data_IF_462481764832
#
_entry.id   IF_462481764832
#
_cell.length_a   1.000
_cell.length_b   1.000
_cell.length_c   1.000
_cell.angle_alpha   90.00
_cell.angle_beta   90.00
_cell.angle_gamma   90.00
#
_symmetry.space_group_name_H-M   'P 1'
#
loop_
_entity.id
_entity.type
_entity.pdbx_description
1 polymer ?
#
# COMPACT_ATOMS: atom_id res chain seq x y z
N UNK A 1 9.83 13.44 0.39
CA UNK A 1 8.66 12.98 0.70
C UNK A 1 7.86 13.91 1.92
N UNK A 2 6.73 13.54 1.72
CA UNK A 2 5.87 14.92 2.18
C UNK A 2 4.78 14.25 3.17
N UNK A 3 4.42 14.91 4.25
CA UNK A 3 3.48 14.42 5.17
C UNK A 3 2.14 15.38 5.10
N UNK A 4 1.02 15.21 5.60
CA UNK A 4 -0.21 15.93 5.60
C UNK A 4 -1.40 15.40 6.49
N UNK A 5 -2.30 16.24 7.36
CA UNK A 5 -3.37 16.01 7.98
C UNK A 5 -4.35 16.38 7.45
N UNK A 6 -4.56 16.73 6.01
CA UNK A 6 -5.33 17.04 5.62
C UNK A 6 -5.59 15.50 4.37
N UNK A 7 -6.90 15.62 4.24
CA UNK A 7 -7.57 14.45 2.83
C UNK A 7 -8.58 15.48 1.81
N UNK A 8 -8.14 14.44 0.54
CA UNK A 8 -9.43 15.31 -0.88
C UNK A 8 -10.34 14.02 -0.79
N UNK A 9 -9.74 12.74 -0.34
CA UNK A 9 -10.47 11.56 -0.57
C UNK A 9 -11.11 10.90 0.44
N UNK A 10 -12.45 10.10 0.43
CA UNK A 10 -12.81 9.44 1.84
C UNK A 10 -13.38 8.66 1.01
N UNK A 11 -14.00 7.06 2.25
CA UNK A 11 -14.37 6.52 1.47
C UNK A 11 -13.90 4.88 0.99
N UNK A 12 -14.42 3.83 -0.05
CA UNK A 12 -13.86 2.99 -0.25
C UNK A 12 -13.52 3.12 -2.16
N UNK A 13 -12.07 3.00 -1.90
CA UNK A 13 -11.55 4.17 -3.39
C UNK A 13 -10.20 2.45 -4.03
N UNK A 14 -10.31 2.92 -5.44
CA UNK A 14 -9.25 2.60 -6.06
C UNK A 14 -7.96 3.41 -6.52
N UNK A 15 -7.06 3.79 -6.09
CA UNK A 15 -5.89 4.73 -6.30
C UNK A 15 -4.84 3.68 -7.05
N UNK A 16 -4.75 4.44 -8.39
CA UNK A 16 -4.12 4.13 -9.59
C UNK A 16 -2.47 5.01 -9.66
N UNK A 17 -1.69 4.44 -9.73
CA UNK A 17 -0.52 5.70 -9.89
C UNK A 17 0.25 6.56 -11.46
N UNK A 18 -0.34 7.01 -11.62
CA UNK A 18 -0.37 7.75 -12.94
C UNK A 18 1.10 7.88 -13.79
N UNK A 19 2.35 7.84 -12.93
CA UNK A 19 3.46 9.20 -13.35
C UNK A 19 4.61 8.48 -12.59
N UNK A 20 5.55 8.13 -13.27
CA UNK A 20 6.70 7.41 -12.90
C UNK A 20 7.35 6.19 -13.33
N UNK A 21 8.18 5.63 -12.84
CA UNK A 21 8.51 4.39 -13.52
C UNK A 21 7.67 2.71 -12.72
N UNK A 22 6.73 3.36 -11.50
CA UNK A 22 5.64 2.25 -11.00
C UNK A 22 4.71 2.51 -11.70
N UNK A 23 4.10 3.53 -12.80
CA UNK A 23 2.83 3.88 -12.56
C UNK A 23 1.68 2.48 -13.39
N UNK A 24 0.79 2.53 -12.77
CA UNK A 24 0.04 1.14 -12.92
C UNK A 24 -0.53 0.66 -11.88
N UNK A 25 0.42 0.69 -10.86
CA UNK A 25 0.38 0.06 -9.69
C UNK A 25 -1.23 0.81 -9.02
N UNK A 26 -1.64 -0.26 -8.97
CA UNK A 26 -3.09 -0.19 -7.91
C UNK A 26 -3.68 -0.89 -6.40
N UNK A 27 -3.74 0.64 -6.00
CA UNK A 27 -4.25 0.36 -4.60
C UNK A 27 -5.29 0.43 -4.02
N UNK A 28 -5.60 -0.64 -2.56
CA UNK A 28 -7.33 -0.15 -2.52
C UNK A 28 -6.72 0.55 -1.16
N UNK A 29 -8.01 1.50 -0.88
CA UNK A 29 -8.00 2.12 0.32
C UNK A 29 -9.45 2.21 1.13
N UNK A 30 -9.82 1.98 2.31
CA UNK A 30 -10.77 2.48 2.73
C UNK A 30 -11.04 3.39 4.41
N UNK A 31 -10.19 4.12 3.96
CA UNK A 31 -9.69 5.51 4.94
C UNK A 31 -9.30 6.85 4.35
N UNK A 32 -9.76 8.16 4.95
CA UNK A 32 -9.42 9.39 4.20
C UNK A 32 -7.84 9.13 4.39
N UNK A 33 -7.73 10.14 2.64
CA UNK A 33 -6.27 9.99 2.12
C UNK A 33 -6.53 11.25 1.58
N UNK A 34 -5.03 11.65 1.49
CA UNK A 34 -4.87 12.80 0.47
C UNK A 34 -4.04 12.13 -0.75
N UNK A 35 -5.09 12.18 -2.13
CA UNK A 35 -4.40 11.74 -3.33
C UNK A 35 -3.89 12.63 -4.23
N UNK A 36 -2.55 12.73 -4.76
CA UNK A 36 -2.03 13.85 -5.60
C UNK A 36 -2.60 13.79 -7.28
N UNK A 37 -2.25 14.63 -7.74
CA UNK A 37 -2.28 14.44 -9.15
C UNK A 37 -1.77 13.48 -10.25
N UNK A 38 -0.80 12.95 -9.26
CA UNK A 38 0.28 11.96 -9.85
C UNK A 38 -0.40 10.31 -9.35
N UNK A 39 -1.74 10.51 -9.32
CA UNK A 39 -2.66 9.12 -9.07
C UNK A 39 -4.05 9.39 -9.89
N UNK A 40 -4.81 8.36 -10.33
CA UNK A 40 -5.72 8.17 -10.72
C UNK A 40 -6.94 7.66 -9.54
N UNK A 41 -8.27 7.93 -9.58
CA UNK A 41 -8.93 7.75 -8.44
C UNK A 41 -10.08 7.08 -8.91
N UNK A 42 -10.46 5.60 -8.75
CA UNK A 42 -10.85 4.77 -9.81
C UNK A 42 -12.02 4.61 -8.89
N UNK A 43 -13.25 4.58 -9.56
CA UNK A 43 -14.85 4.86 -8.37
C UNK A 43 -15.56 3.94 -8.88
N UNK A 44 -16.00 2.81 -8.30
CA UNK A 44 -17.11 1.70 -8.81
C UNK A 44 -18.75 2.36 -8.88
N UNK A 45 -19.68 2.12 -9.85
CA UNK A 45 -20.86 2.58 -9.95
C UNK A 45 -21.30 1.62 -8.70
N UNK A 46 -22.35 1.56 -8.34
CA UNK A 46 -23.47 0.98 -7.58
C UNK A 46 -22.04 -0.25 -6.34
N UNK A 47 -23.10 -0.59 -5.38
CA UNK A 47 -22.63 -1.57 -4.33
C UNK A 47 -21.46 -2.51 -4.88
N UNK A 48 -20.90 -2.67 -5.65
CA UNK A 48 -19.41 -3.58 -5.64
C UNK A 48 -18.16 -3.41 -5.21
N UNK A 49 -17.74 -4.57 -5.12
CA UNK A 49 -16.54 -4.71 -4.46
C UNK A 49 -15.38 -4.31 -4.52
N UNK A 50 -15.03 -3.05 -4.12
CA UNK A 50 -13.62 -2.68 -4.15
C UNK A 50 -12.55 -3.48 -3.94
N UNK A 51 -12.56 -4.42 -3.13
CA UNK A 51 -11.52 -5.32 -2.86
C UNK A 51 -11.44 -6.33 -4.27
N UNK A 52 -11.96 -7.03 -4.58
CA UNK A 52 -12.49 -7.26 -5.58
C UNK A 52 -11.89 -7.22 -7.34
N UNK A 53 -11.99 -5.62 -7.31
CA UNK A 53 -12.08 -5.15 -8.28
C UNK A 53 -10.53 -5.03 -8.35
N UNK A 54 -10.07 -4.04 -7.41
CA UNK A 54 -8.70 -3.65 -6.93
C UNK A 54 -7.64 -4.97 -7.00
N UNK A 55 -7.82 -6.49 -6.77
CA UNK A 55 -7.23 -7.33 -7.31
C UNK A 55 -7.44 -7.63 -8.40
N UNK A 56 -8.58 -7.85 -9.65
CA UNK A 56 -8.74 -7.91 -10.86
C UNK A 56 -7.91 -7.14 -11.25
N UNK A 57 -7.85 -5.48 -11.51
CA UNK A 57 -7.04 -4.66 -11.84
C UNK A 57 -5.68 -4.75 -11.68
N UNK A 58 -5.45 -5.08 -10.64
CA UNK A 58 -3.87 -5.66 -10.48
C UNK A 58 -3.55 -6.80 -11.34
N UNK A 59 -4.15 -7.47 -11.89
CA UNK A 59 -3.60 -8.28 -12.70
C UNK A 59 -3.24 -7.54 -14.36
N UNK A 60 -3.80 -7.32 -14.65
CA UNK A 60 -4.29 -6.36 -15.41
C UNK A 60 -2.42 -5.47 -15.93
N UNK A 61 -1.76 -5.77 -15.28
CA UNK A 61 -0.32 -5.36 -15.26
C UNK A 61 -0.17 -3.68 -16.08
N UNK A 62 -0.93 -3.06 -15.68
CA UNK A 62 -1.43 -1.69 -16.44
C UNK A 62 -0.42 -0.99 -16.74
N UNK A 63 1.52 -1.13 -16.33
CA UNK A 63 2.43 -0.26 -16.65
C UNK A 63 2.73 -0.19 -17.66
N UNK A 64 2.19 -1.79 -18.61
CA UNK A 64 2.26 -2.32 -19.99
C UNK A 64 1.90 -0.79 -20.87
N UNK A 65 0.47 -0.43 -20.56
CA UNK A 65 -0.06 0.92 -21.10
C UNK A 65 0.91 2.28 -20.53
N UNK A 66 2.01 2.32 -20.95
CA UNK A 66 2.73 3.43 -20.61
C UNK A 66 2.93 4.32 -21.90
N UNK A 67 2.57 5.44 -21.82
CA UNK A 67 3.32 6.16 -23.16
C UNK A 67 4.12 6.81 -23.65
N UNK A 68 5.10 6.99 -22.59
CA UNK A 68 6.47 8.11 -22.50
C UNK A 68 7.91 7.18 -22.22
N UNK A 69 9.14 7.56 -22.64
CA UNK A 69 9.84 6.76 -22.45
C UNK A 69 10.87 6.83 -21.02
N UNK A 70 10.42 8.55 -21.28
CA UNK A 70 11.65 9.13 -20.39
C UNK A 70 10.89 8.84 -18.88
N UNK A 71 9.80 9.56 -18.73
CA UNK A 71 8.68 9.74 -17.80
C UNK A 71 7.51 8.58 -17.87
N UNK A 72 7.90 7.72 -17.64
CA UNK A 72 6.36 6.63 -17.74
C UNK A 72 5.02 7.33 -17.41
N UNK A 73 4.31 7.05 -18.04
CA UNK A 73 2.60 7.77 -17.87
C UNK A 73 1.77 6.92 -18.08
N UNK A 74 0.72 6.55 -17.67
CA UNK A 74 -0.84 6.05 -18.13
C UNK A 74 -1.81 6.79 -17.77
N UNK A 75 -2.72 7.38 -18.61
CA UNK A 75 -4.07 7.89 -18.95
C UNK A 75 -4.95 7.29 -18.51
N UNK A 76 -6.39 7.79 -17.93
CA UNK A 76 -7.69 7.63 -17.36
C UNK A 76 -7.96 6.82 -18.61
N UNK A 77 -8.12 7.27 -19.97
CA UNK A 77 -8.52 6.71 -21.07
C UNK A 77 -7.94 5.58 -21.04
N UNK A 78 -6.61 5.36 -21.05
CA UNK A 78 -6.14 3.52 -21.32
C UNK A 78 -6.79 2.86 -20.58
N UNK A 79 -6.74 3.20 -19.60
CA UNK A 79 -6.92 2.51 -18.12
C UNK A 79 -8.70 1.83 -17.95
N UNK A 80 -9.72 2.87 -18.89
CA UNK A 80 -11.01 2.47 -18.58
C UNK A 80 -10.86 1.61 -20.14
N UNK A 81 -10.47 1.81 -20.64
CA UNK A 81 -10.56 0.87 -22.51
C UNK A 81 -10.05 -0.57 -22.07
N UNK A 82 -9.14 -0.65 -21.02
CA UNK A 82 -8.96 -2.82 -20.54
C UNK A 82 -10.45 -3.15 -20.25
N UNK A 83 -10.10 -4.88 -21.00
CA UNK A 83 -11.59 -5.51 -20.51
C UNK A 83 -11.32 -6.43 -19.63
N UNK A 84 -11.71 -6.76 -18.98
CA UNK A 84 -11.10 -7.87 -17.76
C UNK A 84 -12.30 -8.60 -17.78
N UNK A 85 -11.90 -10.08 -17.29
CA UNK A 85 -13.49 -10.91 -16.68
C UNK A 85 -14.32 -10.44 -15.78
N UNK A 86 -15.22 -10.30 -15.75
CA UNK A 86 -16.33 -10.21 -14.28
C UNK A 86 -16.53 -11.94 -13.71
N UNK A 87 -16.17 -11.76 -12.71
CA UNK A 87 -16.69 -13.42 -12.18
C UNK A 87 -18.25 -12.80 -11.46
N UNK A 88 -18.86 -13.69 -11.53
CA UNK A 88 -20.28 -13.82 -10.65
C UNK A 88 -19.87 -12.91 -9.23
N UNK A 89 -21.15 -12.24 -8.36
CA UNK A 89 -20.82 -11.86 -7.55
C UNK A 89 -20.42 -13.02 -5.83
N UNK A 90 -21.03 -14.08 -6.09
CA UNK A 90 -20.42 -14.97 -4.96
C UNK A 90 -19.19 -15.41 -5.10
N UNK A 91 -18.39 -15.32 -6.30
CA UNK A 91 -17.14 -15.74 -6.76
C UNK A 91 -16.06 -15.13 -6.30
N UNK A 92 -16.53 -13.30 -6.74
CA UNK A 92 -15.74 -12.06 -5.58
C UNK A 92 -15.87 -12.57 -4.48
N UNK A 93 -17.05 -12.68 -3.76
CA UNK A 93 -16.62 -12.84 -2.38
C UNK A 93 -15.90 -13.87 -1.88
N UNK A 94 -15.61 -15.03 -2.37
CA UNK A 94 -15.13 -16.14 -2.26
C UNK A 94 -13.60 -15.90 -2.64
N UNK A 95 -12.92 -15.48 -3.75
CA UNK A 95 -11.78 -14.65 -3.59
C UNK A 95 -10.83 -13.84 -2.69
N UNK A 96 -11.67 -12.65 -2.77
CA UNK A 96 -11.13 -11.44 -1.11
C UNK A 96 -11.50 -12.80 -0.52
N UNK A 97 -11.87 -13.22 0.29
CA UNK A 97 -12.31 -13.83 1.70
C UNK A 97 -10.79 -14.55 1.45
N UNK A 98 -10.42 -15.54 0.37
CA UNK A 98 -9.14 -16.68 0.30
C UNK A 98 -7.87 -15.76 0.44
N UNK A 99 -8.04 -14.89 -0.62
CA UNK A 99 -6.94 -13.68 -0.26
C UNK A 99 -6.36 -12.82 0.74
N UNK A 100 -7.15 -12.14 1.57
CA UNK A 100 -7.38 -11.92 3.08
C UNK A 100 -6.83 -12.76 3.97
N UNK A 101 -7.37 -14.34 3.88
CA UNK A 101 -7.11 -15.13 4.37
C UNK A 101 -5.78 -15.71 4.47
N UNK A 102 -4.69 -15.63 3.61
CA UNK A 102 -3.12 -15.60 3.13
C UNK A 102 -2.66 -14.24 3.92
N UNK A 103 -3.48 -13.33 3.37
CA UNK A 103 -2.49 -12.00 3.59
C UNK A 103 -2.43 -11.79 5.12
N UNK A 104 -3.54 -11.75 5.76
CA UNK A 104 -3.84 -12.17 6.97
C UNK A 104 -2.09 -12.85 8.36
N UNK A 105 -1.61 -13.75 7.58
CA UNK A 105 -0.88 -14.49 8.37
C UNK A 105 0.69 -13.61 7.84
N UNK A 106 0.90 -12.87 6.67
CA UNK A 106 2.06 -12.04 6.21
C UNK A 106 1.93 -11.09 7.30
N UNK A 107 0.57 -10.08 7.67
CA UNK A 107 0.54 -9.00 7.82
C UNK A 107 0.67 -9.13 9.33
N UNK A 108 0.56 -10.29 10.01
CA UNK A 108 0.73 -10.73 11.61
C UNK A 108 2.33 -10.64 11.75
N UNK A 109 2.96 -11.32 11.02
CA UNK A 109 4.49 -11.84 10.95
C UNK A 109 5.12 -10.09 11.07
N UNK A 110 4.85 -9.57 9.67
CA UNK A 110 5.24 -8.18 9.24
C UNK A 110 5.04 -6.99 10.80
N UNK A 111 3.99 -7.06 11.08
CA UNK A 111 3.59 -6.58 12.22
C UNK A 111 4.42 -6.96 13.70
N UNK A 112 4.78 -8.13 13.99
CA UNK A 112 5.42 -8.92 15.11
C UNK A 112 6.84 -8.30 14.85
N UNK A 113 7.35 -8.59 13.76
CA UNK A 113 9.50 -7.82 13.37
C UNK A 113 8.81 -6.69 13.38
N UNK A 114 8.46 -5.40 13.27
CA UNK A 114 8.41 -3.99 13.33
C UNK A 114 8.34 -3.98 14.85
N UNK A 115 7.51 -4.07 15.38
CA UNK A 115 7.18 -4.04 17.21
C UNK A 115 8.83 -4.75 17.80
N UNK A 116 9.17 -5.93 17.30
CA UNK A 116 10.60 -6.37 17.93
C UNK A 116 11.80 -4.97 17.29
N UNK A 117 11.95 -4.54 16.17
CA UNK A 117 12.66 -3.33 15.53
C UNK A 117 12.85 -2.58 16.48
N UNK A 118 11.49 -1.93 16.83
CA UNK A 118 11.25 -0.91 17.44
C UNK A 118 11.65 -1.01 18.89
N UNK A 119 11.52 -2.15 19.59
CA UNK A 119 11.83 -2.89 21.13
C UNK A 119 13.71 -2.26 20.87
N UNK A 120 14.34 -3.13 19.68
CA UNK A 120 15.94 -3.14 19.76
C UNK A 120 16.37 -1.49 19.54
N UNK A 121 15.56 -0.73 18.55
CA UNK A 121 16.20 0.38 18.94
C UNK A 121 15.70 1.51 20.27
N UNK A 122 14.76 1.31 20.73
CA UNK A 122 14.48 2.01 21.91
C UNK A 122 15.86 1.14 23.04
N UNK A 123 15.87 0.02 22.94
CA UNK A 123 17.03 -0.86 24.04
C UNK A 123 18.21 -0.38 23.52
N UNK A 124 18.92 -0.16 22.20
CA UNK A 124 20.36 0.61 22.15
C UNK A 124 20.27 1.90 22.34
N UNK A 125 19.20 2.49 22.42
CA UNK A 125 19.31 4.04 22.72
C UNK A 125 18.89 4.41 24.85
N UNK A 126 18.11 3.09 25.01
CA UNK A 126 18.36 3.53 26.67
C UNK A 126 19.77 2.85 27.06
N UNK A 127 20.94 1.89 26.36
CA UNK A 127 21.67 1.18 26.95
C UNK A 127 22.88 2.30 26.71
N UNK A 128 22.87 2.90 25.57
CA UNK A 128 23.98 4.03 24.89
C UNK A 128 23.77 5.08 26.37
N UNK A 129 22.30 5.63 26.26
CA UNK A 129 22.33 6.37 27.67
C UNK A 129 22.44 6.12 28.91
N UNK A 130 22.25 5.12 29.26
CA UNK A 130 22.69 4.35 30.88
C UNK A 130 24.61 4.32 30.71
N UNK A 131 25.15 4.04 29.51
CA UNK A 131 26.82 4.23 29.68
C UNK A 131 27.00 5.14 29.57
N UNK A 132 26.61 6.49 28.78
CA UNK A 132 27.20 7.66 28.89
C UNK A 132 26.86 8.89 29.85
N UNK A 133 25.65 8.12 30.94
CA UNK A 133 25.78 8.53 31.97
C UNK A 133 26.28 7.95 33.28
N UNK A 134 27.19 6.75 33.01
CA UNK A 134 27.57 6.27 34.02
C UNK A 134 26.98 5.07 34.85
N UNK A 135 25.35 5.11 34.70
CA UNK A 135 24.64 4.47 35.30
C UNK A 135 25.35 2.60 34.77
N UNK A 136 25.58 2.64 33.88
CA UNK A 136 26.66 1.23 33.56
C UNK A 136 27.71 1.67 33.14
N UNK A 137 28.98 0.68 34.20
CA UNK A 137 30.16 1.35 34.08
C UNK A 137 31.05 0.34 32.92
N UNK A 138 31.60 0.42 32.14
CA UNK A 138 32.15 -0.41 31.03
C UNK A 138 33.79 -0.50 30.88
N UNK A 139 34.35 0.01 32.07
CA UNK A 139 35.92 0.38 32.05
C UNK A 139 36.10 -1.06 32.83
N UNK A 140 35.63 -2.24 33.02
CA UNK A 140 36.18 -3.32 33.61
C UNK A 140 36.56 -4.85 32.63
N UNK A 141 35.91 -4.03 31.33
CA UNK A 141 36.13 -5.41 30.39
C UNK A 141 36.99 -5.23 29.26
N UNK A 142 38.22 -4.39 29.46
CA UNK A 142 39.35 -4.01 28.90
C UNK A 142 40.36 -4.88 29.22
#
# INVERSE_FOLDING_TARGET
MGYTDKYNTIGEKIIIGRVGAKCGNVHYINSPKWISDNALIFTLNNKKNYKYFSLLISLADLNKLNTSSAQPLITGTKVIDIHLPLAPDSEQIQIVSYHEGISSSIDLAINKIKKEIELIKEYRQTLISKVVTGQIDVREEA
#
